data_IF_264159817632
#
_entry.id   IF_264159817632
#
_cell.length_a   1.000
_cell.length_b   1.000
_cell.length_c   1.000
_cell.angle_alpha   90.00
_cell.angle_beta   90.00
_cell.angle_gamma   90.00
#
_symmetry.space_group_name_H-M   'P 1'
#
loop_
_entity.id
_entity.type
_entity.pdbx_description
1 polymer ?
#
# COMPACT_ATOMS: atom_id res chain seq x y z
N UNK A 1 10.19 -9.22 1.11
CA UNK A 1 8.76 -9.91 1.16
C UNK A 1 8.28 -8.30 0.47
N UNK A 2 6.93 -8.73 -0.05
CA UNK A 2 6.00 -7.78 -0.52
C UNK A 2 5.34 -7.21 0.72
N UNK A 3 5.32 -5.77 1.24
CA UNK A 3 4.68 -5.37 2.30
C UNK A 3 3.41 -4.75 2.09
N UNK A 4 2.14 -5.28 2.94
CA UNK A 4 0.73 -4.62 2.58
C UNK A 4 1.37 -3.23 2.37
N UNK A 5 1.65 -1.92 2.91
CA UNK A 5 1.57 -0.67 2.75
C UNK A 5 2.25 -0.49 1.32
N UNK A 6 3.48 -1.02 0.73
CA UNK A 6 3.67 -0.45 -0.14
C UNK A 6 2.90 -1.40 -1.28
N UNK A 7 1.79 -2.01 -1.39
CA UNK A 7 0.94 -2.43 -1.75
C UNK A 7 -0.51 -1.70 -2.26
N UNK A 8 -0.98 -1.18 -0.79
CA UNK A 8 -1.75 0.07 -0.77
C UNK A 8 -1.03 1.25 -1.28
N UNK A 9 0.54 1.44 -1.36
CA UNK A 9 0.57 2.95 -1.77
C UNK A 9 0.71 3.18 -3.25
N UNK A 10 1.28 2.06 -3.58
CA UNK A 10 0.97 1.73 -4.85
C UNK A 10 -0.13 1.83 -5.90
N UNK A 11 -1.24 1.04 -5.60
CA UNK A 11 -2.63 1.34 -5.54
C UNK A 11 -2.92 2.99 -5.57
N UNK A 12 -3.11 3.36 -4.37
CA UNK A 12 -3.30 4.63 -4.13
C UNK A 12 -2.51 5.49 -5.36
N UNK A 13 -1.18 5.36 -5.39
CA UNK A 13 -0.33 6.37 -6.51
C UNK A 13 -1.01 6.20 -8.49
N UNK A 14 -1.56 4.86 -8.50
CA UNK A 14 -2.10 4.94 -9.53
C UNK A 14 -3.36 5.12 -10.09
N UNK A 15 -4.20 5.13 -8.95
CA UNK A 15 -5.73 5.51 -8.65
C UNK A 15 -5.72 7.10 -8.54
N UNK A 16 -4.95 7.61 -7.90
CA UNK A 16 -4.84 9.08 -7.81
C UNK A 16 -4.09 10.39 -9.20
N UNK A 17 -3.47 9.35 -9.92
CA UNK A 17 -2.81 9.64 -11.38
C UNK A 17 -4.13 9.67 -12.15
N UNK A 18 -4.73 8.55 -11.96
CA UNK A 18 -6.00 8.30 -13.26
C UNK A 18 -7.21 9.52 -12.84
N UNK A 19 -7.55 9.70 -11.45
CA UNK A 19 -8.07 10.95 -11.01
C UNK A 19 -7.80 12.31 -11.53
N UNK A 20 -6.65 12.32 -11.18
CA UNK A 20 -5.73 13.64 -11.83
C UNK A 20 -6.26 14.04 -13.24
N UNK A 21 -5.98 12.96 -14.00
CA UNK A 21 -6.31 12.92 -15.78
C UNK A 21 -7.88 13.18 -15.81
N UNK A 22 -9.00 12.96 -14.79
CA UNK A 22 -10.29 13.06 -15.16
C UNK A 22 -10.14 14.46 -14.59
N UNK A 23 -10.04 14.96 -13.29
CA UNK A 23 -10.17 15.62 -12.76
C UNK A 23 -9.29 16.51 -12.60
N UNK A 24 -8.54 17.94 -13.80
CA UNK A 24 -7.84 18.62 -13.57
C UNK A 24 -7.82 19.67 -12.65
N UNK A 25 -8.83 20.16 -11.93
CA UNK A 25 -9.40 21.45 -11.53
C UNK A 25 -9.33 20.74 -9.93
N UNK A 26 -10.03 19.34 -9.63
CA UNK A 26 -10.37 19.07 -8.59
C UNK A 26 -9.02 18.42 -7.85
N UNK A 27 -8.14 17.96 -8.32
CA UNK A 27 -6.89 17.87 -7.96
C UNK A 27 -6.10 19.06 -7.04
N UNK A 28 -6.47 20.31 -7.77
CA UNK A 28 -5.64 21.24 -6.74
C UNK A 28 -6.46 21.27 -5.63
N UNK A 29 -7.56 21.35 -5.23
CA UNK A 29 -8.33 21.17 -3.85
C UNK A 29 -7.74 20.54 -2.89
N UNK A 30 -7.07 20.58 -1.93
CA UNK A 30 -6.46 20.07 -1.07
C UNK A 30 -7.42 18.85 -0.06
N UNK A 31 -8.42 19.20 0.14
CA UNK A 31 -9.79 18.80 0.93
C UNK A 31 -10.21 17.27 0.06
N UNK A 32 -10.48 17.51 -1.04
CA UNK A 32 -10.95 16.88 -2.18
C UNK A 32 -9.74 15.35 -2.59
N UNK A 33 -8.61 16.44 -2.90
CA UNK A 33 -7.07 15.03 -2.51
C UNK A 33 -7.22 14.29 -1.35
N UNK A 34 -7.72 14.73 -0.30
CA UNK A 34 -7.84 14.16 0.92
C UNK A 34 -9.19 12.98 1.32
N UNK A 35 -9.89 13.25 0.77
CA UNK A 35 -11.03 12.46 0.49
C UNK A 35 -11.10 11.54 -0.16
N UNK A 36 -10.33 11.61 -1.41
CA UNK A 36 -10.10 10.71 -2.80
C UNK A 36 -8.94 9.66 -2.43
N UNK A 37 -7.88 10.21 -1.40
CA UNK A 37 -6.69 8.88 -0.89
C UNK A 37 -7.42 8.29 0.79
N UNK A 38 -8.01 8.61 0.96
CA UNK A 38 -8.56 7.71 2.10
C UNK A 38 -9.60 6.53 2.06
N UNK A 39 -9.75 5.69 3.13
CA UNK A 39 -10.65 4.55 2.84
C UNK A 39 -11.99 5.32 3.26
N UNK A 40 -12.86 5.10 3.02
CA UNK A 40 -14.30 5.32 3.08
C UNK A 40 -14.86 4.85 4.50
N UNK A 41 -14.55 3.68 5.39
CA UNK A 41 -14.56 3.67 6.31
C UNK A 41 -13.84 4.47 7.54
N UNK A 42 -13.02 5.08 7.13
CA UNK A 42 -11.76 6.21 7.59
C UNK A 42 -12.55 7.59 7.34
N UNK A 43 -13.73 8.33 6.85
CA UNK A 43 -14.16 9.38 6.37
C UNK A 43 -15.43 9.47 7.48
N UNK A 44 -15.64 10.62 8.04
CA UNK A 44 -16.91 11.18 9.12
C UNK A 44 -18.06 11.15 8.19
N UNK A 45 -19.30 11.55 8.62
CA UNK A 45 -20.40 11.32 7.83
C UNK A 45 -20.64 12.97 7.17
N UNK A 46 -20.21 13.82 7.64
CA UNK A 46 -20.11 15.21 6.66
C UNK A 46 -18.59 14.87 5.83
N UNK A 47 -17.89 14.20 5.50
CA UNK A 47 -16.71 13.86 4.88
C UNK A 47 -17.36 13.19 3.77
N UNK A 48 -18.17 12.00 3.94
CA UNK A 48 -18.84 10.81 3.30
C UNK A 48 -19.97 12.06 1.83
N UNK A 49 -20.14 12.35 2.72
CA UNK A 49 -21.75 13.64 2.54
C UNK A 49 -21.16 14.30 0.89
N UNK A 50 -20.20 15.30 1.62
CA UNK A 50 -19.05 16.10 0.89
C UNK A 50 -18.72 15.11 -0.91
N UNK A 51 -18.22 13.98 -0.57
CA UNK A 51 -17.68 13.00 -1.57
C UNK A 51 -18.51 12.63 -2.35
N UNK A 52 -19.41 12.43 -1.77
CA UNK A 52 -21.05 11.90 -2.63
C UNK A 52 -21.56 12.80 -3.05
N UNK A 53 -21.45 14.07 -3.06
CA UNK A 53 -22.12 15.37 -3.96
C UNK A 53 -21.02 15.91 -4.81
N UNK A 54 -19.93 15.41 -4.85
CA UNK A 54 -18.36 15.33 -5.72
C UNK A 54 -18.59 14.59 -6.73
N UNK A 55 -18.52 13.08 -6.16
CA UNK A 55 -18.56 12.07 -7.03
C UNK A 55 -20.08 12.18 -7.85
N UNK A 56 -21.60 12.72 -7.83
CA UNK A 56 -22.56 12.69 -8.23
C UNK A 56 -22.25 13.16 -9.74
N UNK A 57 -21.49 14.06 -9.88
CA UNK A 57 -21.38 14.74 -11.00
C UNK A 57 -20.80 13.86 -12.24
N UNK A 58 -19.38 13.02 -12.47
CA UNK A 58 -18.99 12.38 -13.11
C UNK A 58 -19.22 10.56 -12.89
N UNK A 59 -19.91 9.97 -13.44
CA UNK A 59 -19.94 8.35 -13.30
C UNK A 59 -18.77 7.74 -13.59
N UNK A 60 -18.44 8.04 -14.68
CA UNK A 60 -16.48 7.77 -14.51
C UNK A 60 -15.84 7.56 -13.21
N UNK A 61 -15.82 9.08 -12.46
CA UNK A 61 -15.04 9.30 -11.10
C UNK A 61 -15.77 8.43 -9.95
N UNK A 62 -17.04 8.35 -9.96
CA UNK A 62 -17.95 7.41 -9.08
C UNK A 62 -17.43 5.81 -9.45
N UNK A 63 -17.22 5.23 -10.45
CA UNK A 63 -16.61 3.98 -10.70
C UNK A 63 -15.26 3.75 -9.79
N UNK A 64 -14.74 4.88 -10.66
CA UNK A 64 -13.47 4.33 -10.30
C UNK A 64 -12.97 4.69 -8.77
N UNK A 65 -13.64 5.64 -7.75
CA UNK A 65 -13.25 5.35 -6.48
C UNK A 65 -14.00 4.06 -5.94
N UNK A 66 -15.09 3.57 -6.42
CA UNK A 66 -15.51 2.83 -5.81
C UNK A 66 -14.81 1.63 -5.75
N UNK A 67 -14.03 0.99 -7.37
CA UNK A 67 -13.49 0.20 -7.66
C UNK A 67 -11.89 0.17 -7.10
N UNK A 68 -11.65 1.34 -6.27
CA UNK A 68 -10.35 1.85 -5.72
C UNK A 68 -10.87 1.29 -4.08
N UNK A 69 -12.04 1.56 -3.48
CA UNK A 69 -12.28 1.06 -2.16
C UNK A 69 -12.73 -0.60 -1.80
N UNK A 70 -13.06 -0.98 -3.34
CA UNK A 70 -13.56 -2.40 -2.90
C UNK A 70 -11.50 -3.03 -2.80
N UNK A 71 -11.48 -2.54 -4.46
CA UNK A 71 -9.69 -3.16 -4.18
C UNK A 71 -8.86 -3.63 -2.65
N UNK A 72 -9.16 -1.80 -2.30
CA UNK A 72 -8.29 -1.62 -1.03
C UNK A 72 -8.84 -2.80 0.00
N UNK A 73 -10.30 -2.26 -0.54
CA UNK A 73 -10.84 -3.84 1.01
C UNK A 73 -9.89 -5.14 1.20
N UNK A 74 -9.85 -5.86 0.44
CA UNK A 74 -9.12 -6.66 -0.60
C UNK A 74 -7.67 -6.62 0.10
N UNK A 75 -6.97 -5.62 0.01
CA UNK A 75 -5.85 -5.41 0.28
C UNK A 75 -5.20 -5.05 1.89
N UNK A 76 -6.38 -5.24 2.20
CA UNK A 76 -6.15 -4.54 4.39
C UNK A 76 -6.26 -5.86 4.87
N UNK A 77 -6.94 -6.51 4.32
CA UNK A 77 -7.28 -8.32 5.04
C UNK A 77 -6.15 -8.94 5.36
N UNK A 78 -6.47 -9.08 6.75
CA UNK A 78 -5.67 -9.78 7.90
C UNK A 78 -5.93 -11.29 8.43
N UNK A 79 -5.47 -12.09 8.53
CA UNK A 79 -5.77 -13.31 9.53
C UNK A 79 -6.57 -14.17 8.87
N UNK A 80 -6.51 -14.04 7.56
CA UNK A 80 -7.75 -15.14 7.25
C UNK A 80 -7.19 -16.53 6.98
N UNK A 81 -8.30 -17.33 7.31
CA UNK A 81 -8.35 -18.42 6.89
C UNK A 81 -8.67 -19.44 5.72
N UNK A 82 -7.53 -20.60 5.53
CA UNK A 82 -7.78 -20.71 3.99
C UNK A 82 -9.15 -20.96 3.29
N UNK A 83 -9.72 -21.35 4.08
CA UNK A 83 -11.63 -21.09 3.43
C UNK A 83 -12.13 -20.27 3.19
N UNK A 84 -12.01 -19.03 3.96
CA UNK A 84 -12.34 -17.97 3.91
C UNK A 84 -11.58 -17.00 2.39
N UNK A 85 -10.42 -17.32 2.40
CA UNK A 85 -9.51 -17.20 1.38
C UNK A 85 -9.68 -17.38 0.14
N UNK A 86 -10.18 -18.89 -0.11
CA UNK A 86 -10.76 -19.43 -1.12
C UNK A 86 -12.04 -19.19 -2.04
N UNK A 87 -12.51 -18.57 -1.05
CA UNK A 87 -13.77 -17.61 -1.39
C UNK A 87 -13.26 -16.27 -1.77
N UNK A 88 -12.28 -15.64 -1.06
CA UNK A 88 -11.98 -13.97 -1.71
C UNK A 88 -11.46 -13.85 -3.28
N UNK A 89 -10.83 -14.85 -2.92
CA UNK A 89 -9.74 -15.19 -4.26
C UNK A 89 -10.00 -14.89 -5.51
N UNK A 90 -11.62 -15.58 -6.05
CA UNK A 90 -12.52 -15.57 -7.40
C UNK A 90 -12.87 -13.83 -7.17
N UNK A 91 -13.59 -13.06 -6.10
CA UNK A 91 -13.78 -12.50 -6.35
C UNK A 91 -12.86 -10.74 -6.37
N UNK A 92 -11.63 -11.35 -5.58
CA UNK A 92 -10.37 -10.36 -6.50
C UNK A 92 -9.87 -10.60 -7.59
N UNK A 93 -9.91 -12.05 -8.03
CA UNK A 93 -9.25 -11.86 -9.39
C UNK A 93 -10.51 -10.77 -10.94
N UNK A 94 -11.55 -11.18 -10.02
CA UNK A 94 -12.93 -11.20 -11.25
C UNK A 94 -12.51 -9.02 -11.16
N UNK A 95 -12.03 -8.64 -9.86
CA UNK A 95 -12.05 -7.12 -9.75
C UNK A 95 -10.67 -6.49 -10.54
N UNK A 96 -9.86 -7.56 -10.67
CA UNK A 96 -8.55 -7.21 -11.49
C UNK A 96 -8.72 -7.69 -13.02
N UNK A 97 -9.71 -8.28 -13.65
CA UNK A 97 -10.11 -8.02 -14.81
C UNK A 97 -10.52 -7.07 -15.68
N UNK A 98 -11.55 -6.38 -14.27
CA UNK A 98 -12.32 -5.66 -14.37
C UNK A 98 -11.31 -4.09 -15.23
N UNK A 99 -9.83 -4.21 -13.99
CA UNK A 99 -9.38 -3.39 -14.32
C UNK A 99 -8.52 -3.09 -15.36
N UNK A 100 -7.98 -4.71 -16.04
CA UNK A 100 -7.17 -4.90 -17.66
C UNK A 100 -8.04 -4.34 -18.64
N UNK A 101 -9.47 -4.38 -18.43
CA UNK A 101 -10.54 -3.60 -19.58
C UNK A 101 -10.48 -2.43 -19.04
N UNK A 102 -9.45 -1.58 -18.46
CA UNK A 102 -10.13 0.02 -18.23
C UNK A 102 -9.22 0.51 -18.19
N UNK A 103 -8.44 2.41 -18.27
CA UNK A 103 -7.62 2.72 -17.92
C UNK A 103 -6.64 2.07 -17.12
N UNK A 104 -6.93 1.41 -15.79
CA UNK A 104 -6.22 0.65 -14.82
C UNK A 104 -5.51 -0.55 -15.38
N UNK A 105 -5.24 -0.84 -16.64
CA UNK A 105 -4.52 -1.72 -17.13
C UNK A 105 -3.01 -2.43 -16.83
N UNK A 106 -2.24 -0.70 -16.67
CA UNK A 106 -1.00 -1.62 -15.71
C UNK A 106 -0.83 -1.10 -14.28
N UNK A 107 -1.90 -1.23 -14.18
CA UNK A 107 -2.21 -1.78 -12.51
C UNK A 107 -2.78 -3.45 -12.21
N UNK A 108 -3.49 -3.29 -13.14
CA UNK A 108 -4.05 -4.72 -13.37
C UNK A 108 -2.94 -5.88 -13.66
N UNK A 109 -1.92 -5.88 -14.34
CA UNK A 109 -0.73 -6.30 -14.81
C UNK A 109 0.43 -6.21 -13.39
N UNK A 110 0.13 -5.26 -12.72
CA UNK A 110 1.21 -5.43 -11.30
C UNK A 110 0.53 -6.24 -10.56
N UNK A 111 -0.66 -6.01 -10.09
CA UNK A 111 -1.96 -7.10 -9.27
C UNK A 111 -1.37 -8.34 -9.04
N UNK A 112 -1.68 -8.86 -10.95
CA UNK A 112 -1.38 -10.09 -11.46
C UNK A 112 0.03 -10.55 -11.02
N UNK A 113 0.85 -9.96 -11.45
CA UNK A 113 2.42 -10.82 -11.10
C UNK A 113 2.72 -10.23 -9.22
N UNK A 114 2.06 -9.59 -8.74
CA UNK A 114 2.34 -10.01 -7.28
C UNK A 114 1.06 -10.81 -6.56
N UNK A 115 -0.23 -11.41 -7.18
CA UNK A 115 -0.75 -12.34 -6.81
C UNK A 115 -0.23 -12.86 -5.73
N UNK A 116 0.32 -13.77 -5.84
CA UNK A 116 0.68 -14.69 -5.09
C UNK A 116 1.57 -13.89 -3.82
N UNK A 117 2.51 -12.99 -3.19
CA UNK A 117 2.93 -12.33 -2.14
C UNK A 117 1.36 -11.44 -1.72
N UNK A 118 0.57 -10.93 -2.60
CA UNK A 118 -0.91 -10.23 -2.04
C UNK A 118 -1.73 -11.34 -1.16
N UNK A 119 -2.24 -12.66 -2.11
CA UNK A 119 -2.81 -13.61 -1.19
C UNK A 119 -1.90 -14.20 0.10
N UNK A 120 -0.71 -14.06 0.09
CA UNK A 120 0.27 -14.24 1.32
C UNK A 120 0.22 -13.33 2.65
N UNK A 121 -0.03 -11.85 2.14
CA UNK A 121 -0.80 -11.08 3.21
C UNK A 121 -2.22 -10.93 3.96
N UNK A 122 -2.95 -11.72 3.24
CA UNK A 122 -4.25 -12.25 3.56
C UNK A 122 -4.24 -12.82 4.79
N UNK A 123 -2.96 -14.08 4.77
CA UNK A 123 -2.73 -14.81 6.14
C UNK A 123 -2.15 -14.41 6.81
N UNK A 124 -0.97 -13.29 6.74
CA UNK A 124 -0.19 -12.59 7.61
C UNK A 124 -0.08 -11.72 8.56
N UNK A 125 -0.15 -11.02 9.72
CA UNK A 125 -0.56 -9.52 10.26
C UNK A 125 1.03 -8.89 10.12
N UNK A 126 2.25 -9.33 10.04
CA UNK A 126 3.56 -8.70 10.32
C UNK A 126 3.47 -8.10 9.08
N UNK A 127 4.33 -6.43 9.14
CA UNK A 127 4.81 -5.83 8.66
C UNK A 127 6.37 -5.71 8.11
N UNK A 128 6.84 -4.79 7.21
CA UNK A 128 7.91 -5.13 6.81
C UNK A 128 8.67 -3.41 7.54
N UNK A 129 7.69 -3.28 8.42
CA UNK A 129 8.47 -1.62 9.02
C UNK A 129 9.34 -2.06 10.41
N UNK A 130 9.59 -3.32 10.84
CA UNK A 130 10.69 -3.42 11.70
C UNK A 130 12.04 -3.31 10.81
N UNK A 131 11.98 -4.37 9.91
CA UNK A 131 13.36 -4.41 8.45
C UNK A 131 13.53 -2.65 7.94
N UNK A 132 12.45 -2.33 8.04
CA UNK A 132 12.65 -0.64 7.32
C UNK A 132 13.11 0.44 8.16
N UNK A 133 12.49 0.10 9.86
CA UNK A 133 13.49 0.72 10.80
C UNK A 133 14.53 0.67 10.99
N UNK A 134 15.09 -0.79 10.72
CA UNK A 134 16.37 -1.08 10.92
C UNK A 134 17.38 -0.16 9.36
N UNK A 135 16.52 -0.63 8.34
CA UNK A 135 17.29 0.11 7.29
C UNK A 135 17.62 1.30 7.35
N UNK A 136 16.34 2.50 7.92
CA UNK A 136 16.42 3.68 8.46
C UNK A 136 17.53 3.78 8.73
N UNK A 137 17.72 3.15 9.98
CA UNK A 137 18.56 3.05 11.34
C UNK A 137 20.01 3.12 11.03
N UNK A 138 20.53 2.28 10.01
CA UNK A 138 21.62 2.12 9.41
C UNK A 138 22.02 3.07 8.24
N UNK A 139 21.34 3.61 7.54
CA UNK A 139 21.52 4.62 6.65
C UNK A 139 21.53 6.05 7.21
N UNK A 140 20.51 6.27 8.35
CA UNK A 140 20.96 7.51 9.42
C UNK A 140 22.45 7.15 9.86
N UNK A 141 23.13 6.37 10.16
CA UNK A 141 24.47 5.72 10.89
C UNK A 141 25.27 5.93 9.59
N UNK A 142 25.27 5.83 8.97
CA UNK A 142 26.31 5.82 7.14
C UNK A 142 26.44 7.17 7.00
N UNK A 143 25.14 7.55 6.97
CA UNK A 143 25.12 9.14 6.80
C UNK A 143 26.10 10.19 8.08
N UNK A 144 25.64 10.13 9.38
CA UNK A 144 26.42 10.66 10.37
C UNK A 144 27.90 10.60 10.38
N UNK A 145 28.15 9.53 9.73
CA UNK A 145 29.27 9.14 9.98
C UNK A 145 30.37 9.61 8.30
N UNK A 146 29.74 10.29 7.35
CA UNK A 146 30.07 10.60 6.21
C UNK A 146 30.57 9.57 5.60
N UNK A 147 30.13 8.40 5.71
CA UNK A 147 30.31 6.49 5.16
C UNK A 147 30.92 6.20 6.20
N UNK A 148 31.60 4.77 6.04
CA UNK A 148 32.53 3.99 6.72
C UNK A 148 33.65 3.31 5.94
N UNK A 149 34.93 3.87 6.09
CA UNK A 149 36.01 3.02 5.29
C UNK A 149 35.98 1.32 6.23
N UNK A 150 36.02 0.72 7.30
CA UNK A 150 35.80 0.15 7.75
C UNK A 150 34.56 -0.87 8.38
N UNK A 151 34.20 -2.05 7.93
CA UNK A 151 33.24 -2.66 7.91
C UNK A 151 33.15 -2.90 9.53
N UNK A 152 33.64 -3.95 9.88
CA UNK A 152 33.40 -3.88 11.71
C UNK A 152 33.35 -2.60 12.37
N UNK A 153 34.18 -2.21 11.99
CA UNK A 153 33.11 -0.33 12.82
C UNK A 153 32.00 -0.33 12.44
N UNK A 154 31.34 -0.38 10.95
CA UNK A 154 29.86 -0.15 10.55
C UNK A 154 29.28 -1.01 11.65
N UNK A 155 29.57 -2.26 11.91
CA UNK A 155 28.72 -3.90 11.97
C UNK A 155 28.83 -3.19 13.74
N UNK A 156 29.70 -2.90 13.79
CA UNK A 156 30.07 -2.79 15.37
C UNK A 156 28.61 -1.56 15.59
N UNK A 157 28.23 -0.45 15.62
CA UNK A 157 27.82 0.72 15.43
C UNK A 157 26.96 0.24 15.43
N UNK A 158 26.20 -0.63 14.01
CA UNK A 158 24.87 -1.21 13.71
C UNK A 158 24.42 -2.10 14.92
N UNK A 159 25.16 -2.72 15.41
CA UNK A 159 24.60 -3.75 16.39
C UNK A 159 24.40 -3.10 17.71
N UNK A 160 24.83 -2.21 18.47
CA UNK A 160 25.25 -1.42 19.33
C UNK A 160 23.49 -0.26 19.18
N UNK A 161 23.18 -0.02 18.27
CA UNK A 161 22.29 1.06 17.93
C UNK A 161 20.99 0.03 17.79
N UNK A 162 20.90 -0.97 16.91
CA UNK A 162 19.84 -1.58 16.70
C UNK A 162 19.74 -2.86 18.01
N UNK A 163 19.87 -2.76 18.71
CA UNK A 163 20.13 -3.12 20.05
C UNK A 163 19.85 -5.09 19.44
N UNK A 164 20.87 -5.42 18.67
CA UNK A 164 21.26 -6.75 17.91
C UNK A 164 22.25 -7.22 19.46
N UNK A 165 21.76 -7.56 20.68
CA UNK A 165 22.58 -8.46 21.74
C UNK A 165 22.79 -9.84 21.35
N UNK A 166 24.27 -9.24 20.39
CA UNK A 166 25.09 -10.58 20.42
C UNK A 166 25.04 -12.45 20.05
N UNK A 167 23.89 -12.36 20.23
CA UNK A 167 23.27 -13.94 19.43
C UNK A 167 23.35 -14.28 18.87
N UNK A 168 24.82 -14.33 17.66
CA UNK A 168 24.92 -15.22 16.74
C UNK A 168 24.82 -16.26 17.36
N UNK A 169 24.02 -17.20 17.59
CA UNK A 169 23.84 -18.58 17.80
C UNK A 169 24.32 -19.06 16.27
N UNK A 170 25.64 -19.53 16.25
CA UNK A 170 26.44 -20.30 15.21
C UNK A 170 26.18 -21.49 15.50
N UNK A 171 25.26 -22.21 14.68
CA UNK A 171 24.72 -23.81 14.31
C UNK A 171 25.59 -24.10 13.31
#
# INVERSE_FOLDING_TARGET
MADRFHVVRLVNQHFLKLWQQHDPEGRKNRGLLSLMRRHHWKLASVQKERLRQYLAQPPVLQALYFAKQQLNGFLVMKSLKAKCAKQMLPKFLALIRLFEQSPAQALAATLTSWLEPIVRMWRFTKSNGITEGFHTKKEMLSRRAYGFRNFENYCMRVLAQCGCNGAINRV
#
